data_IF_826965039973
#
_entry.id   IF_826965039973
#
_cell.length_a   1.000
_cell.length_b   1.000
_cell.length_c   1.000
_cell.angle_alpha   90.00
_cell.angle_beta   90.00
_cell.angle_gamma   90.00
#
_symmetry.space_group_name_H-M   'P 1'
#
loop_
_entity.id
_entity.type
_entity.pdbx_description
1 polymer ?
#
# COMPACT_ATOMS: atom_id res chain seq x y z
N UNK A 1 38.67 -11.92 14.16
CA UNK A 1 37.55 -12.67 14.58
C UNK A 1 36.87 -12.50 12.71
N UNK A 2 36.32 -12.71 12.07
CA UNK A 2 35.85 -12.19 10.97
C UNK A 2 34.53 -12.88 11.17
N UNK A 3 33.79 -12.04 10.69
CA UNK A 3 32.25 -12.73 10.70
C UNK A 3 32.02 -12.60 9.67
N UNK A 4 31.74 -14.23 9.57
CA UNK A 4 30.92 -14.79 8.45
C UNK A 4 29.84 -14.40 7.39
N UNK A 5 29.98 -13.82 6.59
CA UNK A 5 28.73 -13.43 6.39
C UNK A 5 28.05 -14.67 5.72
N UNK A 6 26.89 -14.93 6.50
CA UNK A 6 26.40 -16.12 5.54
C UNK A 6 25.60 -15.32 4.44
N UNK A 7 25.97 -16.07 3.37
CA UNK A 7 25.47 -15.45 2.53
C UNK A 7 24.27 -16.36 1.83
N UNK A 8 22.80 -15.84 1.73
CA UNK A 8 21.75 -16.31 1.44
C UNK A 8 21.89 -16.90 0.71
N UNK A 9 21.37 -17.68 0.05
CA UNK A 9 21.38 -18.20 -0.71
C UNK A 9 19.81 -18.73 -1.45
N UNK A 10 19.88 -17.45 -2.54
CA UNK A 10 18.48 -16.90 -3.39
C UNK A 10 18.16 -15.62 -3.22
N UNK A 11 17.30 -15.24 -4.33
CA UNK A 11 16.65 -13.81 -4.15
C UNK A 11 16.34 -13.31 -3.00
N UNK A 12 16.38 -11.85 -3.24
CA UNK A 12 15.44 -11.42 -2.02
C UNK A 12 14.56 -11.14 -2.63
N UNK A 13 13.64 -11.44 -1.52
CA UNK A 13 11.85 -11.34 -1.34
C UNK A 13 11.72 -9.77 -0.60
N UNK A 14 11.03 -9.35 -1.28
CA UNK A 14 10.95 -7.87 -1.18
C UNK A 14 8.69 -7.57 -1.33
N UNK A 15 8.01 -7.44 -0.05
CA UNK A 15 6.44 -7.30 0.11
C UNK A 15 6.53 -5.80 -0.35
N UNK A 16 6.06 -4.91 -1.31
CA UNK A 16 5.41 -4.11 -1.43
C UNK A 16 4.19 -3.62 -1.11
N UNK A 17 3.66 -2.91 -0.43
CA UNK A 17 2.51 -2.56 0.34
C UNK A 17 2.26 -1.17 0.12
N UNK A 18 0.69 -0.71 0.24
CA UNK A 18 0.19 0.57 0.24
C UNK A 18 -1.25 0.67 0.81
N UNK A 19 -1.53 1.93 1.32
CA UNK A 19 -3.37 2.46 1.34
C UNK A 19 -4.04 1.49 2.28
N UNK A 20 -3.42 1.39 3.77
CA UNK A 20 -3.92 0.30 4.29
C UNK A 20 -5.35 0.88 5.19
N UNK A 21 -5.63 2.23 5.37
CA UNK A 21 -6.06 2.97 6.13
C UNK A 21 -7.01 2.51 7.13
N UNK A 22 -5.89 1.98 7.79
CA UNK A 22 -6.48 1.43 8.92
C UNK A 22 -7.53 2.15 9.95
N UNK A 23 -8.46 2.07 10.73
CA UNK A 23 -9.33 2.41 11.19
C UNK A 23 -10.64 3.14 10.53
N UNK A 24 -10.43 3.02 9.20
CA UNK A 24 -11.52 4.01 8.42
C UNK A 24 -12.16 2.06 8.01
N UNK A 25 -13.66 2.63 7.86
CA UNK A 25 -14.53 1.29 7.60
C UNK A 25 -14.44 0.37 6.90
N UNK A 26 -13.20 0.81 5.57
CA UNK A 26 -13.15 -0.16 3.97
C UNK A 26 -11.67 -0.02 4.36
N UNK A 27 -10.93 0.08 5.71
CA UNK A 27 -9.51 0.08 5.45
C UNK A 27 -9.55 -1.45 5.96
N UNK A 28 -8.26 -2.48 5.74
CA UNK A 28 -7.56 -2.99 6.05
C UNK A 28 -7.80 -3.29 7.43
N UNK A 29 -8.40 -3.95 8.69
CA UNK A 29 -8.86 -3.73 9.91
C UNK A 29 -8.72 -5.56 10.68
N UNK A 30 -7.63 -5.14 11.38
CA UNK A 30 -7.39 -6.82 12.31
C UNK A 30 -8.58 -7.24 12.65
N UNK A 31 -8.60 -8.18 13.66
CA UNK A 31 -9.89 -9.06 13.89
C UNK A 31 -10.14 -8.26 14.91
N UNK A 32 -9.50 -7.75 16.03
CA UNK A 32 -9.39 -7.61 17.22
C UNK A 32 -10.33 -6.18 17.18
N UNK A 33 -10.51 -5.48 16.35
CA UNK A 33 -11.55 -3.99 15.69
C UNK A 33 -12.37 -3.93 14.76
N UNK A 34 -13.00 -5.79 14.35
CA UNK A 34 -13.88 -5.55 13.96
C UNK A 34 -14.99 -5.18 14.43
N UNK A 35 -16.37 -4.40 13.24
CA UNK A 35 -17.07 -4.03 13.94
C UNK A 35 -18.34 -5.26 14.42
N UNK A 36 -18.99 -5.02 15.27
CA UNK A 36 -19.74 -6.26 15.72
C UNK A 36 -20.75 -6.48 14.55
N UNK A 37 -21.33 -7.63 14.10
CA UNK A 37 -22.37 -8.09 13.13
C UNK A 37 -23.59 -7.61 13.64
N UNK A 38 -23.92 -7.79 14.81
CA UNK A 38 -25.51 -6.91 15.42
C UNK A 38 -25.42 -5.40 14.84
N UNK A 39 -24.17 -5.15 15.19
CA UNK A 39 -23.99 -3.19 14.73
C UNK A 39 -24.01 -3.07 13.61
N UNK A 40 -23.55 -3.61 12.18
CA UNK A 40 -23.88 -3.78 10.95
C UNK A 40 -23.08 -4.86 10.35
N UNK A 41 -23.98 -5.91 10.02
CA UNK A 41 -23.47 -7.00 9.55
C UNK A 41 -23.09 -6.92 8.00
N UNK A 42 -23.09 -6.05 7.14
CA UNK A 42 -22.35 -5.59 5.97
C UNK A 42 -21.09 -5.32 5.67
N UNK A 43 -20.79 -4.32 6.72
CA UNK A 43 -19.53 -3.44 6.97
C UNK A 43 -18.45 -4.79 7.23
N UNK A 44 -19.31 -5.65 8.79
CA UNK A 44 -18.59 -6.57 9.33
C UNK A 44 -18.21 -7.54 8.07
N UNK A 45 -19.04 -8.00 6.99
CA UNK A 45 -18.52 -9.08 5.92
C UNK A 45 -17.44 -8.21 5.05
N UNK A 46 -17.06 -6.83 4.84
CA UNK A 46 -16.31 -7.11 4.22
C UNK A 46 -15.30 -6.43 5.13
N UNK A 47 -15.04 -6.33 6.24
CA UNK A 47 -13.56 -6.01 7.25
C UNK A 47 -12.94 -7.89 7.19
N UNK A 48 -14.33 -8.87 6.95
CA UNK A 48 -13.62 -9.62 6.98
C UNK A 48 -13.00 -10.56 6.01
N UNK A 49 -13.45 -10.09 4.48
CA UNK A 49 -13.27 -10.56 3.18
C UNK A 49 -12.06 -9.81 2.89
N UNK A 50 -11.97 -8.65 3.14
CA UNK A 50 -9.77 -7.64 3.21
C UNK A 50 -9.18 -8.54 3.95
N UNK A 51 -9.14 -8.99 5.47
CA UNK A 51 -8.67 -9.59 5.89
C UNK A 51 -8.21 -10.85 5.51
N UNK A 52 -9.41 -11.38 5.29
CA UNK A 52 -9.06 -13.01 4.82
C UNK A 52 -8.28 -13.32 3.63
N UNK A 53 -8.14 -12.36 2.40
CA UNK A 53 -7.68 -11.98 1.30
C UNK A 53 -6.26 -11.76 1.89
N UNK A 54 -5.96 -11.00 2.67
CA UNK A 54 -4.43 -10.10 3.34
C UNK A 54 -4.08 -11.52 3.64
N UNK A 55 -4.41 -12.62 4.59
CA UNK A 55 -3.72 -13.52 5.38
C UNK A 55 -3.70 -14.80 4.13
N UNK A 56 -4.53 -15.09 3.22
CA UNK A 56 -4.48 -15.88 2.81
C UNK A 56 -2.89 -15.68 1.28
N UNK A 57 -2.60 -14.08 1.49
CA UNK A 57 -1.43 -13.63 0.76
C UNK A 57 -0.19 -13.59 1.13
N UNK A 58 -0.03 -13.47 2.36
CA UNK A 58 0.59 -13.82 3.73
C UNK A 58 1.16 -15.08 3.56
N UNK A 59 0.20 -15.89 3.49
CA UNK A 59 0.55 -17.75 3.71
C UNK A 59 0.83 -17.91 2.43
N UNK A 60 0.38 -17.68 1.30
CA UNK A 60 0.31 -18.12 -0.48
C UNK A 60 2.29 -17.85 -0.36
N UNK A 61 2.36 -16.57 0.09
CA UNK A 61 4.04 -15.60 -0.62
C UNK A 61 4.71 -16.55 0.99
N UNK A 62 4.69 -16.22 1.60
CA UNK A 62 5.35 -17.41 2.91
C UNK A 62 6.03 -16.20 4.24
N UNK A 63 6.33 -16.57 5.22
CA UNK A 63 7.43 -15.67 5.87
C UNK A 63 8.27 -16.64 6.72
N UNK A 64 9.44 -16.08 6.34
CA UNK A 64 9.90 -14.50 6.80
C UNK A 64 9.79 -14.05 5.11
N UNK A 65 9.98 -12.62 5.37
CA UNK A 65 10.66 -12.09 4.00
C UNK A 65 11.89 -11.62 4.06
N UNK A 66 12.55 -10.81 2.88
CA UNK A 66 13.65 -10.24 3.67
C UNK A 66 13.50 -8.29 3.61
N UNK A 67 12.48 -7.86 3.13
CA UNK A 67 12.19 -6.75 3.50
C UNK A 67 10.49 -6.39 3.04
N UNK A 68 9.80 -5.55 3.89
CA UNK A 68 8.53 -4.75 3.56
C UNK A 68 9.22 -3.16 2.82
N UNK A 69 8.16 -3.07 1.74
CA UNK A 69 8.08 -1.53 1.35
C UNK A 69 6.99 -0.90 1.62
N UNK A 70 6.76 -0.39 2.86
CA UNK A 70 5.25 0.15 2.88
C UNK A 70 5.31 2.17 2.11
N UNK A 71 4.42 1.96 1.61
CA UNK A 71 3.97 3.04 0.64
C UNK A 71 3.33 4.58 1.51
N UNK A 72 2.62 4.14 2.87
CA UNK A 72 1.94 5.29 3.03
C UNK A 72 0.75 5.14 3.30
N UNK A 73 0.05 6.04 3.57
CA UNK A 73 -1.65 5.97 4.20
C UNK A 73 -1.90 4.73 4.66
N UNK A 74 -1.28 4.54 5.97
CA UNK A 74 -1.68 3.28 6.76
C UNK A 74 -2.27 3.25 7.65
N UNK A 75 -2.92 4.45 8.51
CA UNK A 75 -3.84 4.70 9.12
C UNK A 75 -4.91 5.69 8.14
N UNK A 76 -6.03 5.93 8.54
CA UNK A 76 -6.97 6.62 8.17
C UNK A 76 -6.95 8.06 8.45
N UNK A 77 -6.74 8.19 9.41
CA UNK A 77 -6.15 9.37 10.62
C UNK A 77 -7.77 10.25 10.89
N UNK A 78 -7.77 11.36 10.64
CA UNK A 78 -8.98 11.90 11.44
C UNK A 78 -10.30 12.41 10.78
N UNK A 79 -9.73 12.21 9.77
CA UNK A 79 -10.84 12.48 8.32
C UNK A 79 -11.60 13.69 8.50
N UNK A 80 -11.28 14.58 9.10
CA UNK A 80 -12.21 16.09 9.23
C UNK A 80 -12.89 16.23 7.70
N UNK A 81 -12.54 16.32 6.84
CA UNK A 81 -13.94 16.45 5.55
C UNK A 81 -15.00 16.28 5.30
N UNK A 82 -14.84 14.50 5.97
CA UNK A 82 -16.12 14.36 6.42
C UNK A 82 -16.19 13.84 7.75
N UNK A 83 -16.02 14.50 9.11
CA UNK A 83 -16.06 14.59 10.18
C UNK A 83 -15.60 13.73 10.82
N UNK A 84 -14.72 12.58 9.98
CA UNK A 84 -14.78 10.90 11.16
C UNK A 84 -15.80 10.29 10.80
N UNK A 85 -16.95 10.55 9.91
CA UNK A 85 -18.60 9.56 9.58
C UNK A 85 -18.24 8.17 9.14
N UNK A 86 -16.96 8.50 8.82
CA UNK A 86 -16.58 6.49 7.91
C UNK A 86 -15.52 6.00 8.90
N UNK A 87 -15.02 6.53 9.88
CA UNK A 87 -14.02 6.05 10.95
C UNK A 87 -15.10 4.60 11.89
N UNK A 88 -14.13 3.72 11.99
CA UNK A 88 -14.82 2.33 13.38
C UNK A 88 -14.01 3.16 14.21
N UNK A 89 -12.54 3.28 14.23
CA UNK A 89 -11.51 3.52 15.59
C UNK A 89 -11.28 5.48 15.40
N UNK A 90 -11.37 6.02 16.41
CA UNK A 90 -11.45 7.71 16.08
C UNK A 90 -9.98 7.85 16.30
N UNK A 91 -9.50 6.92 17.32
CA UNK A 91 -8.37 6.95 17.83
C UNK A 91 -7.03 6.38 16.82
N UNK A 92 -5.81 8.00 16.69
CA UNK A 92 -4.88 7.43 15.79
C UNK A 92 -3.89 6.61 16.18
N UNK A 93 -3.32 6.81 17.45
CA UNK A 93 -2.81 5.57 18.36
C UNK A 93 -3.03 3.99 18.21
N UNK A 94 -4.53 3.84 18.13
CA UNK A 94 -5.18 2.51 18.07
C UNK A 94 -5.03 2.05 16.44
N UNK A 95 -5.58 3.19 15.38
CA UNK A 95 -4.99 3.17 14.36
C UNK A 95 -3.68 2.41 13.79
N UNK A 96 -2.62 3.16 14.47
CA UNK A 96 -1.25 2.74 14.28
C UNK A 96 -1.12 1.35 15.43
N UNK A 97 -1.05 1.02 15.82
CA UNK A 97 -1.42 -0.16 16.57
C UNK A 97 -2.15 -1.42 15.42
N UNK A 98 -2.90 -1.47 14.52
CA UNK A 98 -3.89 -1.86 13.84
C UNK A 98 -2.70 -1.83 12.68
N UNK A 99 -2.22 -0.84 12.07
CA UNK A 99 -1.23 -0.95 10.93
C UNK A 99 -0.10 -1.62 11.46
N UNK A 100 1.02 -1.88 12.49
CA UNK A 100 1.61 -2.36 13.05
C UNK A 100 1.46 -3.96 13.27
N UNK A 101 0.36 -4.55 13.59
CA UNK A 101 0.11 -5.39 13.79
C UNK A 101 -0.18 -6.40 12.70
N UNK A 102 -0.52 -5.61 11.31
CA UNK A 102 -0.73 -6.05 10.03
C UNK A 102 1.13 -6.24 9.36
N UNK A 103 1.09 -5.11 9.35
CA UNK A 103 2.69 -5.24 9.38
C UNK A 103 4.07 -6.33 9.78
N UNK A 104 3.59 -6.34 10.90
CA UNK A 104 4.22 -7.52 11.56
C UNK A 104 3.82 -8.78 11.60
N UNK A 105 3.12 -9.18 10.39
CA UNK A 105 2.32 -10.27 10.00
C UNK A 105 3.47 -10.61 8.78
N UNK A 106 4.41 -10.07 7.87
CA UNK A 106 5.24 -10.61 7.23
C UNK A 106 6.52 -11.16 7.89
N UNK A 107 6.91 -10.62 8.86
CA UNK A 107 8.06 -11.22 10.21
C UNK A 107 9.39 -11.09 8.98
N UNK A 108 9.09 -9.24 8.77
CA UNK A 108 9.79 -9.16 7.53
C UNK A 108 11.39 -8.50 8.40
N UNK A 109 12.82 -8.83 7.82
CA UNK A 109 13.86 -8.63 8.40
C UNK A 109 14.41 -7.14 8.19
N UNK A 110 13.59 -6.60 7.12
CA UNK A 110 13.66 -4.56 7.63
C UNK A 110 12.59 -4.57 6.93
N UNK A 111 12.15 -3.10 7.53
CA UNK A 111 10.87 -2.66 7.14
C UNK A 111 11.79 -1.20 6.62
N UNK A 112 10.92 -0.61 5.29
CA UNK A 112 11.03 0.44 4.77
C UNK A 112 9.64 1.43 4.35
N UNK A 113 9.18 2.54 5.33
CA UNK A 113 8.44 2.97 5.23
C UNK A 113 8.68 4.90 4.70
N UNK A 114 7.76 4.86 3.36
CA UNK A 114 7.34 6.45 3.24
C UNK A 114 6.03 7.10 3.71
N UNK A 115 5.92 8.09 4.56
CA UNK A 115 4.89 8.90 4.54
C UNK A 115 3.74 9.02 3.46
N UNK A 116 2.30 8.75 4.07
CA UNK A 116 1.22 8.85 3.08
C UNK A 116 1.19 10.21 2.98
N UNK A 117 -0.43 10.71 2.30
CA UNK A 117 -1.06 11.80 2.33
C UNK A 117 -0.88 12.43 3.62
N UNK A 118 -0.75 13.89 3.50
CA UNK A 118 -0.33 14.92 5.33
C UNK A 118 -2.73 14.97 5.65
N UNK A 119 -3.20 14.57 4.67
CA UNK A 119 -4.69 14.14 5.50
C UNK A 119 -5.00 12.96 5.85
N UNK A 120 -4.55 11.97 5.75
CA UNK A 120 -4.27 10.53 6.47
C UNK A 120 -2.79 10.65 8.03
N UNK A 121 -1.73 10.58 7.37
CA UNK A 121 -0.91 10.73 8.43
C UNK A 121 -0.61 11.90 9.41
N UNK A 122 -1.81 12.88 9.22
CA UNK A 122 -1.81 14.17 10.14
C UNK A 122 -1.09 15.29 9.71
N UNK A 123 -1.46 16.21 10.03
CA UNK A 123 -1.32 18.11 10.05
C UNK A 123 -0.45 18.54 11.32
N UNK A 124 -0.09 18.22 12.09
CA UNK A 124 0.17 18.49 13.17
C UNK A 124 1.12 17.39 13.96
N UNK A 125 0.96 16.11 14.10
CA UNK A 125 1.67 14.90 14.31
C UNK A 125 1.72 14.02 12.85
N UNK A 126 3.14 13.23 12.89
CA UNK A 126 3.41 12.69 11.82
C UNK A 126 3.13 11.46 12.65
N UNK A 127 1.73 11.07 12.39
CA UNK A 127 1.55 9.59 12.98
C UNK A 127 2.16 8.41 12.17
N UNK A 128 2.56 8.50 11.41
CA UNK A 128 3.10 7.38 10.68
C UNK A 128 4.56 7.07 10.97
N UNK A 129 5.06 8.43 11.69
CA UNK A 129 6.32 7.98 12.42
C UNK A 129 6.49 6.91 13.86
N UNK A 130 5.09 6.86 14.12
CA UNK A 130 4.94 5.44 15.41
C UNK A 130 5.24 4.38 15.29
N UNK A 131 4.61 4.04 13.67
CA UNK A 131 4.53 2.70 12.99
C UNK A 131 6.10 2.52 13.15
N UNK A 132 7.11 3.32 12.37
CA UNK A 132 8.16 3.49 12.14
C UNK A 132 9.26 2.77 13.58
N UNK A 133 8.81 4.13 14.41
CA UNK A 133 9.31 3.60 15.43
C UNK A 133 9.15 2.17 16.22
N UNK A 134 8.36 1.60 16.40
CA UNK A 134 7.28 -0.01 16.27
C UNK A 134 8.31 -1.04 15.74
N UNK A 135 8.16 -0.87 14.31
CA UNK A 135 8.71 -1.25 13.17
C UNK A 135 10.71 -1.09 13.27
N UNK A 136 11.39 -0.32 14.23
CA UNK A 136 12.70 -0.38 13.77
C UNK A 136 12.89 0.36 12.70
N UNK A 137 11.80 0.78 11.75
CA UNK A 137 11.91 1.36 10.04
C UNK A 137 12.31 2.45 10.41
N UNK A 138 13.57 2.80 8.85
CA UNK A 138 13.56 4.47 8.17
C UNK A 138 12.16 4.84 7.43
N UNK A 139 12.27 6.13 7.78
CA UNK A 139 10.40 6.62 7.10
C UNK A 139 10.89 7.78 7.13
N UNK A 140 10.48 8.53 5.60
CA UNK A 140 11.12 9.36 4.84
C UNK A 140 9.48 9.83 3.98
N UNK A 141 9.65 11.23 3.44
CA UNK A 141 8.45 11.55 1.97
C UNK A 141 9.00 10.37 1.14
N UNK A 142 10.16 10.54 0.47
CA UNK A 142 10.98 9.69 -0.59
C UNK A 142 12.11 8.61 0.28
N UNK A 143 12.05 7.50 -0.27
CA UNK A 143 13.45 6.71 0.19
C UNK A 143 14.05 6.30 -1.73
N UNK A 144 15.38 5.91 -1.46
CA UNK A 144 16.02 5.20 -2.26
C UNK A 144 16.43 4.23 -1.48
N UNK A 145 16.11 2.89 -2.04
CA UNK A 145 16.62 1.57 -1.06
C UNK A 145 17.24 0.84 -1.97
N UNK A 146 18.64 0.53 -1.91
CA UNK A 146 19.63 -0.79 -2.62
C UNK A 146 19.19 -1.96 -2.36
N UNK A 147 18.80 -3.10 -3.44
CA UNK A 147 18.49 -4.32 -3.03
C UNK A 147 18.60 -4.80 -3.89
N UNK A 148 19.45 -6.38 -4.25
CA UNK A 148 19.82 -7.17 -5.03
C UNK A 148 20.71 -6.29 -6.61
N UNK A 149 21.22 -5.58 -6.29
CA UNK A 149 21.86 -4.50 -6.94
C UNK A 149 20.80 -3.55 -8.14
N UNK A 150 19.90 -3.32 -7.57
CA UNK A 150 18.93 -2.59 -7.90
C UNK A 150 18.53 -1.59 -7.25
N UNK A 151 17.99 -0.59 -7.29
CA UNK A 151 17.74 1.06 -6.96
C UNK A 151 16.38 0.82 -7.01
N UNK A 152 15.60 1.03 -6.19
CA UNK A 152 14.16 1.10 -5.77
C UNK A 152 14.00 2.78 -5.25
N UNK A 153 13.04 3.51 -6.29
CA UNK A 153 12.41 4.71 -5.35
C UNK A 153 11.57 4.50 -4.72
N UNK A 154 10.35 4.79 -3.76
CA UNK A 154 9.71 4.62 -2.93
C UNK A 154 9.10 5.77 -2.40
N UNK A 155 8.11 6.27 -2.70
CA UNK A 155 7.13 7.52 -2.62
C UNK A 155 5.67 7.39 -2.38
N UNK A 156 4.81 7.83 -1.68
CA UNK A 156 3.21 7.83 -1.91
C UNK A 156 2.63 8.13 -2.78
N UNK A 157 2.87 9.72 -3.26
CA UNK A 157 2.11 10.19 -4.14
C UNK A 157 2.99 9.75 -5.71
N UNK A 158 1.41 9.79 -6.41
CA UNK A 158 2.00 10.27 -7.85
C UNK A 158 0.65 11.15 -8.51
N UNK A 159 0.64 11.38 -9.73
CA UNK A 159 -0.41 12.11 -10.64
C UNK A 159 -1.52 11.40 -11.04
N UNK A 160 -2.32 11.83 -10.65
CA UNK A 160 -3.93 10.91 -11.37
C UNK A 160 -4.45 11.27 -12.00
N UNK A 161 -5.10 10.23 -12.93
CA UNK A 161 -5.95 10.60 -13.95
C UNK A 161 -7.63 10.00 -14.03
N UNK A 162 -8.23 11.13 -14.69
CA UNK A 162 -9.74 10.16 -14.21
C UNK A 162 -10.31 9.53 -15.90
N UNK A 163 -8.91 9.41 -17.15
CA UNK A 163 -9.07 8.86 -17.84
C UNK A 163 -9.03 7.63 -18.07
N UNK A 164 -9.57 6.25 -18.46
CA UNK A 164 -9.21 5.08 -18.00
C UNK A 164 -7.99 4.76 -19.20
N UNK A 165 -8.16 4.70 -20.17
CA UNK A 165 -7.09 4.33 -20.80
C UNK A 165 -5.54 5.18 -20.76
N UNK A 166 -5.65 6.09 -19.89
CA UNK A 166 -4.70 7.30 -19.62
C UNK A 166 -4.11 6.72 -18.00
N UNK A 167 -4.41 5.69 -17.50
CA UNK A 167 -3.47 5.60 -16.64
C UNK A 167 -2.20 5.33 -16.14
N UNK A 168 -1.65 4.97 -17.17
CA UNK A 168 -0.30 4.53 -17.24
C UNK A 168 0.40 6.05 -17.54
N UNK A 169 -0.25 7.43 -18.13
CA UNK A 169 0.33 8.39 -18.33
C UNK A 169 1.28 9.18 -16.93
N UNK A 170 0.44 9.41 -15.97
CA UNK A 170 1.40 9.94 -14.61
C UNK A 170 2.32 9.01 -14.51
N UNK A 171 2.17 7.56 -14.54
CA UNK A 171 3.50 6.61 -14.29
C UNK A 171 4.86 7.53 -14.75
N UNK A 172 4.67 7.18 -16.49
CA UNK A 172 5.47 7.60 -17.60
C UNK A 172 5.89 9.36 -17.47
N UNK A 173 4.87 9.95 -16.82
CA UNK A 173 5.88 11.65 -16.54
C UNK A 173 6.39 11.19 -15.21
N UNK A 174 6.28 10.51 -14.25
CA UNK A 174 6.66 10.33 -13.17
C UNK A 174 8.45 10.15 -13.42
N UNK A 175 8.51 8.80 -13.97
CA UNK A 175 9.45 8.32 -14.93
C UNK A 175 10.69 9.16 -15.46
N UNK A 176 10.08 10.15 -16.06
CA UNK A 176 10.74 11.07 -17.33
C UNK A 176 11.35 12.35 -16.16
N UNK A 177 10.66 12.78 -15.07
CA UNK A 177 10.80 13.65 -13.89
C UNK A 177 11.84 13.31 -13.35
N UNK A 178 11.84 12.33 -12.85
CA UNK A 178 13.10 11.43 -12.08
C UNK A 178 14.49 11.12 -12.54
N UNK A 179 14.13 10.62 -13.87
CA UNK A 179 15.03 10.42 -15.16
C UNK A 179 15.74 11.80 -15.48
N UNK A 180 15.08 12.66 -15.36
CA UNK A 180 16.02 14.16 -15.56
C UNK A 180 16.47 15.05 -14.10
N UNK A 181 15.86 14.64 -13.04
CA UNK A 181 16.47 15.12 -11.60
C UNK A 181 17.68 14.41 -11.58
N UNK A 182 18.32 13.08 -11.89
CA UNK A 182 19.21 12.51 -11.79
C UNK A 182 20.07 12.51 -12.51
N UNK A 183 19.70 12.77 -13.89
CA UNK A 183 21.07 13.41 -14.73
C UNK A 183 21.44 14.88 -14.29
N UNK A 184 20.72 15.59 -13.36
CA UNK A 184 21.53 17.09 -13.04
C UNK A 184 21.94 16.71 -11.52
N UNK A 185 22.10 15.49 -11.05
CA UNK A 185 22.62 15.17 -10.09
C UNK A 185 21.50 15.40 -8.39
N UNK A 186 20.17 15.71 -8.92
CA UNK A 186 19.46 16.80 -7.97
C UNK A 186 18.75 15.24 -6.43
N UNK A 187 18.62 13.80 -7.73
CA UNK A 187 18.54 12.87 -6.90
C UNK A 187 19.31 11.16 -7.46
N UNK A 188 19.07 10.70 -6.26
CA UNK A 188 19.76 9.25 -6.87
C UNK A 188 19.32 8.31 -8.26
N UNK A 189 20.17 8.00 -9.17
CA UNK A 189 19.23 7.03 -9.98
C UNK A 189 18.00 6.21 -9.12
N UNK A 190 17.75 5.57 -10.37
CA UNK A 190 16.34 4.48 -9.89
C UNK A 190 16.18 3.54 -10.58
N UNK A 191 16.20 2.49 -10.93
CA UNK A 191 15.32 1.42 -11.67
C UNK A 191 14.09 1.08 -11.82
N UNK A 192 13.53 1.28 -10.54
CA UNK A 192 12.47 0.82 -10.22
C UNK A 192 11.59 2.04 -9.25
N UNK A 193 10.95 2.77 -9.45
CA UNK A 193 9.71 3.58 -9.09
C UNK A 193 9.01 2.93 -8.49
N UNK A 194 8.52 3.05 -6.98
CA UNK A 194 7.12 2.53 -6.32
C UNK A 194 6.01 3.77 -5.67
N UNK A 195 4.64 3.62 -6.15
CA UNK A 195 4.07 4.61 -5.71
C UNK A 195 2.52 4.08 -5.34
N UNK A 196 1.98 4.75 -4.42
CA UNK A 196 0.46 4.23 -3.97
C UNK A 196 -0.73 5.22 -4.20
N UNK A 197 -1.35 6.06 -3.00
CA UNK A 197 -2.52 6.80 -3.25
C UNK A 197 -3.61 7.05 -4.02
N UNK A 198 -3.36 6.08 -4.96
CA UNK A 198 -4.29 6.27 -6.33
C UNK A 198 -5.77 4.96 -6.38
N UNK A 199 -5.06 4.14 -5.48
CA UNK A 199 -5.50 2.85 -5.08
C UNK A 199 -5.64 2.00 -6.39
N UNK A 200 -5.21 2.31 -7.54
CA UNK A 200 -5.38 1.32 -8.14
C UNK A 200 -4.03 0.99 -9.12
N UNK A 201 -3.88 -0.76 -9.47
CA UNK A 201 -2.62 -1.41 -10.06
C UNK A 201 -2.91 -0.81 -11.34
N UNK A 202 -1.24 -0.25 -11.32
CA UNK A 202 -0.60 0.14 -13.13
C UNK A 202 0.60 0.19 -12.55
N UNK A 203 1.23 -0.40 -13.95
CA UNK A 203 3.24 0.33 -14.15
C UNK A 203 2.95 0.23 -15.87
N UNK A 204 4.24 1.43 -15.66
CA UNK A 204 4.85 0.92 -17.06
C UNK A 204 5.98 1.06 -17.15
N UNK A 205 6.96 0.55 -17.89
CA UNK A 205 8.09 -0.07 -18.17
C UNK A 205 8.95 0.01 -19.63
N UNK A 206 10.29 -0.13 -19.32
CA UNK A 206 11.10 -0.69 -20.25
C UNK A 206 11.79 -1.75 -20.21
N UNK A 207 12.81 -2.46 -20.58
CA UNK A 207 13.81 -3.01 -20.17
C UNK A 207 14.53 -2.97 -19.24
N UNK A 208 14.72 -1.96 -19.02
CA UNK A 208 16.07 -1.59 -18.05
C UNK A 208 15.26 -0.79 -16.87
N UNK A 209 14.40 -0.46 -16.54
CA UNK A 209 13.24 0.32 -16.05
C UNK A 209 11.46 0.15 -15.84
N UNK A 210 11.33 0.68 -14.21
CA UNK A 210 10.05 0.06 -14.48
C UNK A 210 9.22 1.08 -13.33
N UNK A 211 8.22 2.02 -13.62
CA UNK A 211 6.78 2.60 -12.63
C UNK A 211 6.00 2.13 -12.13
N UNK A 212 5.71 1.68 -10.85
CA UNK A 212 4.51 0.67 -10.66
C UNK A 212 3.68 1.77 -9.93
N UNK A 213 2.61 1.79 -9.81
CA UNK A 213 1.28 2.53 -8.90
C UNK A 213 1.07 0.89 -7.98
N UNK A 214 1.50 0.81 -7.01
CA UNK A 214 0.45 -0.20 -6.01
C UNK A 214 -0.72 -0.20 -6.00
N UNK A 215 -1.41 -1.64 -6.22
CA UNK A 215 -2.67 -1.56 -5.21
C UNK A 215 -2.87 -1.09 -3.90
N UNK A 216 -4.51 -0.87 -3.29
CA UNK A 216 -4.36 -0.77 -2.29
C UNK A 216 -4.99 -1.76 -1.57
N UNK A 217 -4.45 -1.96 0.05
CA UNK A 217 -4.89 -2.62 1.17
C UNK A 217 -6.47 -2.25 1.83
N UNK A 218 -7.37 -1.42 1.05
CA UNK A 218 -8.79 -0.84 1.41
C UNK A 218 -9.85 -1.17 0.32
N UNK A 219 -11.00 -1.42 0.51
CA UNK A 219 -11.88 -1.72 -0.77
C UNK A 219 -12.39 -0.09 -1.27
N UNK A 220 -13.20 -0.19 -2.75
CA UNK A 220 -13.52 0.87 -2.71
C UNK A 220 -14.65 1.45 -2.88
N UNK A 221 -14.79 1.46 -1.55
CA UNK A 221 -16.31 1.74 -1.08
C UNK A 221 -16.27 3.36 -0.24
N UNK A 222 -17.92 3.72 -0.11
CA UNK A 222 -18.61 4.28 0.56
C UNK A 222 -18.15 6.08 0.07
N UNK A 223 -17.48 7.39 0.37
CA UNK A 223 -17.65 8.30 0.06
C UNK A 223 -16.30 8.56 -0.93
N UNK A 224 -15.33 7.73 -0.43
CA UNK A 224 -14.42 7.44 -1.36
C UNK A 224 -14.88 6.90 -2.73
N UNK A 225 -15.46 5.43 -3.12
CA UNK A 225 -16.15 5.37 -3.88
C UNK A 225 -16.72 6.14 -4.90
N UNK A 226 -17.65 7.08 -4.52
CA UNK A 226 -18.53 7.68 -5.32
C UNK A 226 -17.16 9.15 -5.65
N UNK A 227 -16.05 9.49 -5.08
CA UNK A 227 -15.13 10.09 -5.55
C UNK A 227 -14.06 9.90 -6.33
N UNK A 228 -13.84 8.88 -6.12
CA UNK A 228 -12.87 8.28 -7.06
C UNK A 228 -13.76 7.79 -8.07
N UNK A 229 -13.83 7.86 -9.68
CA UNK A 229 -14.08 7.27 -10.51
C UNK A 229 -13.94 5.90 -11.08
N UNK A 230 -14.65 4.60 -9.83
CA UNK A 230 -14.82 3.24 -9.25
C UNK A 230 -13.09 2.50 -9.74
N UNK A 231 -12.37 2.94 -9.82
CA UNK A 231 -11.38 2.14 -9.45
C UNK A 231 -10.29 1.46 -8.29
N UNK A 232 -10.78 0.77 -7.50
CA UNK A 232 -9.93 0.57 -6.50
C UNK A 232 -9.18 -1.22 -6.74
N UNK A 233 -8.24 -1.27 -6.90
CA UNK A 233 -7.81 -2.56 -6.50
C UNK A 233 -7.17 -3.26 -5.76
N UNK A 234 -7.48 -3.81 -4.63
CA UNK A 234 -6.99 -4.85 -3.53
C UNK A 234 -5.67 -5.37 -3.74
N UNK A 235 -4.96 -5.21 -3.03
CA UNK A 235 -4.06 -6.06 -2.88
C UNK A 235 -2.41 -5.66 -2.86
N UNK A 236 -1.78 -6.60 -2.66
CA UNK A 236 0.14 -6.32 -2.62
C UNK A 236 0.49 -7.00 -4.16
N UNK A 237 2.21 -6.45 -3.53
CA UNK A 237 3.40 -6.70 -5.04
C UNK A 237 4.52 -7.37 -3.81
N UNK A 238 4.95 -8.81 -4.50
CA UNK A 238 6.23 -8.71 -4.12
C UNK A 238 6.89 -9.10 -5.12
N UNK A 239 8.08 -8.77 -4.85
CA UNK A 239 9.03 -8.78 -5.78
C UNK A 239 10.12 -9.66 -5.15
N UNK A 240 10.92 -10.64 -6.14
CA UNK A 240 12.15 -11.15 -6.07
C UNK A 240 13.55 -10.90 -7.12
N UNK A 241 14.42 -10.54 -6.20
CA UNK A 241 15.61 -9.36 -7.08
C UNK A 241 16.63 -10.30 -6.04
N UNK A 242 17.75 -10.12 -7.75
CA UNK A 242 19.14 -11.21 -7.81
C UNK A 242 19.88 -10.47 -8.72
N UNK A 243 21.01 -10.15 -8.38
CA UNK A 243 22.03 -9.47 -9.55
C UNK A 243 22.06 -8.85 -9.78
N UNK A 244 20.84 -8.04 -9.98
CA UNK A 244 20.50 -6.38 -10.76
C UNK A 244 18.97 -6.76 -11.60
N UNK A 245 18.92 -8.28 -11.49
CA UNK A 245 17.57 -8.88 -12.15
C UNK A 245 16.21 -8.83 -10.94
N UNK A 246 15.25 -8.62 -11.85
CA UNK A 246 13.95 -8.78 -10.87
C UNK A 246 13.00 -9.46 -11.54
N UNK A 247 12.05 -10.21 -10.55
CA UNK A 247 10.74 -10.64 -10.77
C UNK A 247 9.82 -10.05 -9.79
N UNK A 248 8.65 -9.90 -10.49
CA UNK A 248 7.09 -9.54 -9.61
C UNK A 248 5.93 -10.27 -9.83
N UNK A 249 5.07 -10.23 -8.61
CA UNK A 249 3.88 -11.04 -8.69
C UNK A 249 3.33 -9.66 -7.99
N UNK A 250 1.85 -9.56 -9.04
CA UNK A 250 0.91 -9.11 -8.06
C UNK A 250 0.06 -9.84 -7.74
N UNK A 251 -0.33 -9.61 -6.27
CA UNK A 251 -1.48 -10.54 -5.35
C UNK A 251 -3.31 -9.39 -5.78
N UNK A 252 -3.81 -9.55 -6.57
CA UNK A 252 -4.77 -8.35 -6.75
C UNK A 252 -5.72 -9.27 -6.79
N UNK A 253 -6.89 -8.54 -5.83
CA UNK A 253 -8.15 -9.49 -5.55
C UNK A 253 -9.11 -8.07 -6.07
N UNK A 254 -10.82 -8.57 -6.82
CA UNK A 254 -11.98 -8.11 -6.82
C UNK A 254 -12.43 -7.87 -5.18
N UNK A 255 -12.75 -6.54 -4.66
CA UNK A 255 -13.74 -6.67 -3.90
C UNK A 255 -14.97 -6.50 -4.12
N UNK A 256 -15.92 -6.96 -3.84
CA UNK A 256 -17.82 -6.38 -3.85
C UNK A 256 -17.93 -5.63 -3.08
N UNK A 257 -18.54 -4.36 -3.95
CA UNK A 257 -18.95 -3.68 -3.28
C UNK A 257 -20.34 -3.49 -2.71
N UNK A 258 -20.17 -3.77 -1.56
CA UNK A 258 -21.45 -3.59 -0.51
C UNK A 258 -23.07 -2.84 -0.67
N UNK A 259 -22.64 -1.61 -1.90
CA UNK A 259 -23.36 -1.09 -1.92
C UNK A 259 -24.14 -0.89 -3.27
N UNK A 260 -23.41 -1.76 -4.27
CA UNK A 260 -23.78 -2.44 -5.27
C UNK A 260 -25.12 -3.14 -5.43
N UNK A 261 -26.37 -2.44 -5.28
CA UNK A 261 -27.62 -3.68 -5.55
C UNK A 261 -28.21 -3.68 -7.05
N UNK A 262 -28.24 -5.20 -7.04
CA UNK A 262 -29.20 -5.68 -9.07
C UNK A 262 -30.58 -5.42 -8.69
N UNK A 263 -31.22 -4.99 -9.12
CA UNK A 263 -32.92 -4.69 -8.97
C UNK A 263 -33.30 -5.29 -10.25
N UNK A 264 -34.37 -5.79 -10.67
CA UNK A 264 -35.44 -6.62 -11.64
C UNK A 264 -36.71 -5.72 -11.30
N UNK A 265 -37.22 -5.48 -12.38
CA UNK A 265 -38.08 -4.58 -12.93
C UNK A 265 -39.17 -6.15 -12.99
N UNK A 266 -39.73 -6.41 -12.10
CA UNK A 266 -40.87 -7.42 -12.30
C UNK A 266 -42.25 -6.57 -13.30
N UNK A 267 -43.04 -7.47 -14.81
CA UNK A 267 -44.49 -6.84 -14.72
C UNK A 267 -44.98 -7.67 -14.30
N UNK A 268 -45.80 -6.60 -13.31
CA UNK A 268 -47.31 -7.30 -12.85
C UNK A 268 -48.76 -8.12 -13.49
#
# INVERSE_FOLDING_TARGET
MSEAHVSWEGPLRIVALADLHCGHKYGLTPREWWVSPKRDKALRSVQEELFRRYEETVIKVGTPVDAVFGLGDFIAGEERADRGVELIEPDQAEQCNMAVDLLRKWQAKQYFLVRGSPYHGGQREEWEDKIAEELDAPIANELYVEAGGLTFNLRHTVGRTSIPHGVGTPLAREWLVRTLMAARNEVPKADILLRGHTHYYAYVGGPDWMVMNLPALCAGSGKLARRAHGWTNFGLVVFEVEGGEYAWRAYVAAIKSPHAKRLRIERK
#
